data_IF_560189074164
#
_entry.id   IF_560189074164
#
_cell.length_a   1.000
_cell.length_b   1.000
_cell.length_c   1.000
_cell.angle_alpha   90.00
_cell.angle_beta   90.00
_cell.angle_gamma   90.00
#
_symmetry.space_group_name_H-M   'P 1'
#
loop_
_entity.id
_entity.type
_entity.pdbx_description
1 polymer ?
#
# COMPACT_ATOMS: atom_id res chain seq x y z
N UNK A 1 6.93 18.90 13.54
CA UNK A 1 6.06 17.67 14.51
C UNK A 1 4.94 16.74 13.62
N UNK A 2 4.47 17.24 12.20
CA UNK A 2 3.78 16.70 11.96
C UNK A 2 4.20 14.82 10.95
N UNK A 3 5.07 15.26 10.63
CA UNK A 3 6.38 14.20 10.26
C UNK A 3 6.74 12.80 11.21
N UNK A 4 6.56 13.75 12.67
CA UNK A 4 7.10 12.93 13.68
C UNK A 4 5.22 11.97 14.02
N UNK A 5 4.23 12.81 13.44
CA UNK A 5 3.40 12.07 14.04
C UNK A 5 2.27 11.07 12.60
N UNK A 6 3.08 11.38 11.76
CA UNK A 6 2.65 10.49 10.21
C UNK A 6 3.50 8.99 10.59
N UNK A 7 4.56 9.38 11.03
CA UNK A 7 5.51 8.46 11.15
C UNK A 7 4.99 7.40 12.46
N UNK A 8 4.88 8.29 13.90
CA UNK A 8 3.90 7.13 14.64
C UNK A 8 2.57 6.57 14.04
N UNK A 9 1.85 6.75 13.67
CA UNK A 9 0.81 6.27 12.57
C UNK A 9 1.08 5.03 11.74
N UNK A 10 1.92 5.75 11.04
CA UNK A 10 2.34 4.25 10.30
C UNK A 10 3.25 3.23 11.27
N UNK A 11 4.08 3.58 12.13
CA UNK A 11 5.03 2.81 12.86
C UNK A 11 3.53 1.62 13.95
N UNK A 12 2.57 2.45 14.37
CA UNK A 12 1.83 1.89 14.89
C UNK A 12 0.42 1.22 14.14
N UNK A 13 0.58 1.60 13.07
CA UNK A 13 -0.26 0.84 11.98
C UNK A 13 0.05 -0.07 11.50
N UNK A 14 1.34 -0.25 11.29
CA UNK A 14 2.48 -1.76 10.80
C UNK A 14 2.23 -2.80 12.19
N UNK A 15 2.65 -1.97 13.32
CA UNK A 15 2.78 -3.27 15.18
C UNK A 15 1.14 -3.65 14.37
N UNK A 16 0.15 -2.93 14.55
CA UNK A 16 -1.16 -3.63 14.50
C UNK A 16 -1.79 -4.13 13.99
N UNK A 17 -0.89 -4.00 12.43
CA UNK A 17 -1.64 -5.28 11.15
C UNK A 17 -0.57 -6.11 11.58
N UNK A 18 0.72 -6.87 11.94
CA UNK A 18 1.65 -7.53 12.29
C UNK A 18 1.15 -8.51 13.57
N UNK A 19 0.18 -7.59 14.55
CA UNK A 19 -0.25 -8.25 15.69
C UNK A 19 -1.50 -8.94 15.20
N UNK A 20 -2.12 -8.42 13.94
CA UNK A 20 -3.50 -9.11 14.03
C UNK A 20 -3.19 -10.20 12.88
N UNK A 21 -2.11 -10.29 12.27
CA UNK A 21 -2.23 -11.04 11.15
C UNK A 21 -0.87 -12.31 12.13
N UNK A 22 -0.30 -12.18 12.87
CA UNK A 22 0.29 -12.73 13.84
C UNK A 22 -0.67 -14.03 14.90
N UNK A 23 -1.68 -12.80 15.46
CA UNK A 23 -3.16 -13.52 15.81
C UNK A 23 -4.04 -14.49 15.50
N UNK A 24 -3.76 -14.14 14.16
CA UNK A 24 -4.83 -15.11 12.91
C UNK A 24 -4.24 -16.26 12.60
N UNK A 25 -2.82 -16.14 11.91
CA UNK A 25 -2.15 -17.28 11.64
C UNK A 25 -1.49 -18.33 12.49
N UNK A 26 -1.55 -18.15 13.80
CA UNK A 26 -0.92 -18.57 14.69
C UNK A 26 0.19 -18.85 14.57
N UNK A 27 1.42 -17.99 14.14
CA UNK A 27 2.57 -17.77 13.97
C UNK A 27 2.83 -16.53 14.31
N UNK A 28 4.61 -16.56 14.53
CA UNK A 28 5.29 -15.12 15.64
C UNK A 28 5.39 -14.48 14.14
N UNK A 29 4.89 -12.90 15.08
CA UNK A 29 5.69 -11.88 14.23
C UNK A 29 6.65 -11.74 13.55
N UNK A 30 7.84 -12.66 13.16
CA UNK A 30 8.88 -12.80 12.90
C UNK A 30 8.79 -13.79 11.75
N UNK A 31 7.80 -14.43 11.31
CA UNK A 31 7.39 -15.45 10.60
C UNK A 31 6.63 -14.94 9.52
N UNK A 32 5.30 -13.78 9.53
CA UNK A 32 4.95 -13.17 9.11
C UNK A 32 5.55 -12.08 8.10
N UNK A 33 6.06 -11.68 9.05
CA UNK A 33 7.17 -10.67 8.57
C UNK A 33 8.08 -11.12 7.04
N UNK A 34 8.80 -12.35 7.66
CA UNK A 34 9.54 -12.99 6.74
C UNK A 34 8.44 -13.38 5.44
N UNK A 35 7.40 -14.09 5.75
CA UNK A 35 6.51 -14.02 4.72
C UNK A 35 5.86 -13.04 3.66
N UNK A 36 5.84 -11.64 4.36
CA UNK A 36 5.58 -10.73 3.71
C UNK A 36 6.90 -9.74 2.73
N UNK A 37 7.97 -9.88 3.27
CA UNK A 37 9.19 -9.83 2.39
C UNK A 37 9.45 -10.76 1.04
N UNK A 38 9.60 -12.09 1.62
CA UNK A 38 9.05 -13.13 0.31
C UNK A 38 7.96 -13.44 -0.66
N UNK A 39 6.82 -12.57 -0.54
CA UNK A 39 5.63 -12.88 -1.17
C UNK A 39 5.27 -11.20 -1.67
N UNK A 40 5.86 -10.45 -1.12
CA UNK A 40 5.41 -8.79 -1.16
C UNK A 40 7.30 -8.55 -2.08
N UNK A 41 7.76 -8.84 -1.68
CA UNK A 41 9.08 -7.82 -2.22
C UNK A 41 9.58 -7.13 -1.70
N UNK A 42 11.13 -7.10 -0.91
CA UNK A 42 11.49 -5.46 -0.53
C UNK A 42 11.44 -4.10 -1.58
N UNK A 43 11.53 -4.52 -2.27
CA UNK A 43 11.22 -3.27 -2.96
C UNK A 43 9.74 -2.75 -3.08
N UNK A 44 8.93 -3.44 -3.64
CA UNK A 44 7.36 -3.20 -3.22
C UNK A 44 6.98 -2.75 -1.71
N UNK A 45 7.53 -3.06 -0.78
CA UNK A 45 7.40 -2.88 0.59
C UNK A 45 7.79 -1.32 1.02
N UNK A 46 9.30 -1.44 0.68
CA UNK A 46 10.14 -0.14 0.80
C UNK A 46 8.92 1.27 0.40
N UNK A 47 8.57 0.92 -1.31
CA UNK A 47 7.73 2.02 -1.64
C UNK A 47 6.39 2.90 -1.32
N UNK A 48 6.01 0.98 -0.70
CA UNK A 48 4.77 1.15 0.10
C UNK A 48 4.59 2.52 1.22
N UNK A 49 5.43 2.10 1.79
CA UNK A 49 5.85 2.57 3.23
C UNK A 49 6.09 4.08 2.86
N UNK A 50 7.20 4.47 2.23
CA UNK A 50 7.43 5.52 1.96
C UNK A 50 6.12 6.22 1.16
N UNK A 51 4.98 5.69 0.45
CA UNK A 51 3.93 6.92 -0.38
C UNK A 51 2.94 6.99 0.98
N UNK A 52 2.75 5.60 2.06
CA UNK A 52 1.82 5.80 2.90
C UNK A 52 2.16 6.62 3.69
N UNK A 53 3.90 7.18 4.00
CA UNK A 53 4.20 7.95 5.21
C UNK A 53 4.09 9.59 4.62
N UNK A 54 3.92 9.59 3.81
CA UNK A 54 3.71 10.92 2.50
C UNK A 54 2.04 11.01 2.66
N UNK A 55 1.21 10.01 2.42
CA UNK A 55 -0.29 9.90 2.91
C UNK A 55 -0.23 10.43 4.52
N UNK A 56 -0.29 9.51 5.12
CA UNK A 56 -0.58 9.98 7.18
C UNK A 56 0.25 11.29 7.10
N UNK A 57 0.97 12.02 6.54
CA UNK A 57 2.22 12.85 7.57
C UNK A 57 1.01 14.40 6.43
N UNK A 58 0.43 13.95 5.62
CA UNK A 58 -0.34 15.01 4.95
C UNK A 58 -1.74 15.10 5.57
N UNK A 59 -2.05 13.62 6.34
CA UNK A 59 -3.06 13.79 7.14
C UNK A 59 -3.45 14.19 8.26
N UNK A 60 -1.80 13.99 9.15
CA UNK A 60 -1.60 14.32 10.60
C UNK A 60 -1.42 16.18 10.54
N UNK A 61 -1.53 16.82 9.51
CA UNK A 61 -1.62 18.33 9.53
C UNK A 61 -2.42 19.09 10.61
N UNK A 62 -2.15 20.13 11.07
CA UNK A 62 -3.70 20.95 11.64
C UNK A 62 -4.05 21.45 10.06
N UNK A 63 -5.79 21.61 10.77
CA UNK A 63 -6.38 22.38 9.83
C UNK A 63 -6.08 23.76 10.15
N UNK A 64 -5.94 24.55 8.83
CA UNK A 64 -5.36 25.88 8.84
C UNK A 64 -4.22 25.85 8.69
N UNK A 65 -3.25 24.80 8.44
CA UNK A 65 -1.98 25.72 8.47
C UNK A 65 -1.49 25.69 6.77
N UNK A 66 -0.79 26.98 6.49
CA UNK A 66 -0.44 27.63 5.14
C UNK A 66 0.05 26.63 4.08
N UNK A 67 0.83 25.45 4.55
CA UNK A 67 1.14 24.70 3.61
C UNK A 67 -0.03 23.01 3.66
N UNK A 68 -1.14 23.43 4.62
CA UNK A 68 -1.93 22.08 4.20
C UNK A 68 -2.19 21.95 3.19
N UNK A 69 -2.79 23.08 2.31
CA UNK A 69 -3.23 22.69 1.14
C UNK A 69 -2.45 21.84 0.18
N UNK A 70 -1.36 22.08 0.03
CA UNK A 70 -0.07 21.59 -0.77
C UNK A 70 0.15 20.03 0.24
N UNK A 71 0.00 20.21 1.04
CA UNK A 71 0.50 18.26 1.88
C UNK A 71 -0.93 17.55 1.49
N UNK A 72 -2.17 18.33 1.19
CA UNK A 72 -3.28 17.07 0.88
C UNK A 72 -3.02 16.98 -0.53
N UNK A 73 -2.98 17.86 -1.34
CA UNK A 73 -2.42 17.16 -2.59
C UNK A 73 -1.08 16.50 -2.95
N UNK A 74 -0.28 16.45 -2.01
CA UNK A 74 0.68 15.62 -2.05
C UNK A 74 0.08 13.92 -1.51
N UNK A 75 -0.56 14.03 -0.67
CA UNK A 75 -1.08 13.06 0.08
C UNK A 75 -2.14 12.16 -1.03
N UNK A 76 -2.74 13.25 -1.67
CA UNK A 76 -3.71 12.53 -2.55
C UNK A 76 -2.89 11.69 -3.89
N UNK A 77 -1.97 12.87 -4.18
CA UNK A 77 -0.52 12.12 -5.24
C UNK A 77 -0.06 10.74 -4.70
N UNK A 78 0.26 10.68 -3.38
CA UNK A 78 1.17 9.45 -2.75
C UNK A 78 0.00 8.03 -2.85
N UNK A 79 -1.76 8.82 -2.33
CA UNK A 79 -2.58 7.28 -2.36
C UNK A 79 -2.30 6.97 -3.97
N UNK A 80 -2.50 7.90 -5.48
CA UNK A 80 -2.47 7.37 -6.45
C UNK A 80 -1.07 6.48 -6.99
N UNK A 81 -0.02 7.28 -5.99
CA UNK A 81 1.22 6.13 -6.10
C UNK A 81 0.75 5.18 -5.77
N UNK A 82 0.68 4.87 -4.72
CA UNK A 82 -0.03 3.38 -3.89
C UNK A 82 -0.59 2.34 -4.60
N UNK A 83 -1.72 2.87 -5.58
CA UNK A 83 -2.44 2.50 -6.34
C UNK A 83 -1.87 1.67 -7.60
N UNK A 84 -1.03 2.62 -8.56
CA UNK A 84 0.04 2.78 -10.02
C UNK A 84 0.92 1.81 -9.26
N UNK A 85 1.56 1.86 -7.78
CA UNK A 85 2.96 0.64 -7.59
C UNK A 85 2.03 -0.86 -7.80
N UNK A 86 0.92 -0.46 -6.91
CA UNK A 86 -0.06 -2.58 -7.03
C UNK A 86 0.43 -2.69 -7.83
N UNK A 87 -0.56 -1.92 -9.19
CA UNK A 87 -0.93 -2.33 -10.54
C UNK A 87 0.68 -2.56 -11.26
N UNK A 88 1.68 -1.40 -11.04
CA UNK A 88 2.73 -2.07 -11.54
C UNK A 88 3.91 -3.39 -11.30
N UNK A 89 3.66 -3.53 -10.01
CA UNK A 89 3.73 -4.96 -9.19
C UNK A 89 3.08 -5.80 -9.78
N UNK A 90 2.01 -5.88 -9.72
CA UNK A 90 0.98 -7.04 -10.50
C UNK A 90 1.46 -7.55 -11.51
N UNK A 91 1.98 -6.24 -12.71
CA UNK A 91 2.32 -6.80 -14.19
C UNK A 91 3.75 -6.93 -14.47
N UNK A 92 4.67 -6.67 -13.04
CA UNK A 92 6.09 -7.00 -13.15
C UNK A 92 6.15 -8.71 -12.47
N UNK A 93 5.30 -9.00 -11.82
CA UNK A 93 4.85 -10.43 -11.43
C UNK A 93 4.00 -11.66 -12.46
N UNK A 94 3.50 -11.01 -13.20
CA UNK A 94 2.87 -11.47 -14.40
C UNK A 94 3.99 -11.89 -15.67
N UNK A 95 4.08 -11.23 -15.69
CA UNK A 95 5.67 -10.19 -17.17
C UNK A 95 6.60 -11.72 -16.68
N UNK A 96 7.03 -11.65 -15.56
CA UNK A 96 7.85 -12.49 -14.77
C UNK A 96 7.14 -13.95 -14.29
N UNK A 97 6.41 -14.12 -14.62
CA UNK A 97 5.42 -15.42 -14.51
C UNK A 97 6.35 -16.20 -15.87
N UNK A 98 5.04 -15.08 -17.15
CA UNK A 98 5.12 -15.50 -18.27
C UNK A 98 6.73 -16.03 -18.97
N UNK A 99 7.43 -15.14 -18.80
CA UNK A 99 8.91 -15.35 -18.72
C UNK A 99 9.29 -16.90 -18.51
N UNK A 100 9.35 -17.58 -17.12
CA UNK A 100 9.80 -18.46 -16.75
C UNK A 100 9.02 -19.66 -17.67
N UNK A 101 7.66 -19.14 -18.25
CA UNK A 101 6.99 -20.55 -19.45
C UNK A 101 7.79 -20.38 -20.70
N UNK A 102 8.45 -19.58 -20.57
CA UNK A 102 9.16 -18.98 -22.47
C UNK A 102 10.46 -19.76 -22.03
N UNK A 103 11.25 -19.70 -21.05
CA UNK A 103 12.32 -20.33 -21.19
C UNK A 103 12.78 -21.84 -20.96
N UNK A 104 11.82 -22.93 -20.40
CA UNK A 104 12.06 -24.18 -20.54
C UNK A 104 10.69 -25.13 -20.95
N UNK A 105 11.76 -26.14 -21.89
CA UNK A 105 10.53 -27.57 -22.48
C UNK A 105 9.71 -27.76 -21.69
N UNK A 106 8.47 -28.02 -21.72
CA UNK A 106 7.58 -28.47 -20.72
C UNK A 106 7.49 -30.06 -21.03
N UNK A 107 7.86 -30.82 -19.91
CA UNK A 107 8.13 -31.93 -20.06
C UNK A 107 7.69 -32.61 -18.76
N UNK A 108 7.51 -33.99 -18.60
CA UNK A 108 7.30 -34.38 -17.04
C UNK A 108 8.42 -34.43 -16.18
N UNK A 109 9.25 -33.74 -16.26
CA UNK A 109 10.12 -33.36 -14.81
C UNK A 109 10.05 -32.25 -14.76
N UNK A 110 9.77 -31.21 -16.24
CA UNK A 110 10.08 -30.00 -15.73
C UNK A 110 8.79 -29.35 -14.87
N UNK A 111 7.63 -29.69 -15.22
CA UNK A 111 6.54 -29.35 -14.89
C UNK A 111 6.29 -29.06 -13.71
N UNK A 112 6.31 -29.85 -12.60
CA UNK A 112 6.35 -29.39 -11.21
C UNK A 112 6.88 -28.41 -10.87
N UNK A 113 8.03 -28.40 -11.18
CA UNK A 113 9.10 -26.86 -11.04
C UNK A 113 8.44 -25.22 -11.61
N UNK A 114 8.11 -25.85 -12.42
CA UNK A 114 7.48 -24.62 -13.24
C UNK A 114 6.31 -24.04 -12.66
N UNK A 115 4.96 -25.20 -12.32
CA UNK A 115 4.01 -24.72 -11.24
C UNK A 115 4.18 -23.97 -10.37
N UNK A 116 5.16 -24.88 -9.31
CA UNK A 116 6.01 -24.14 -8.13
C UNK A 116 6.67 -22.35 -8.64
N UNK A 117 6.89 -22.30 -9.28
CA UNK A 117 7.48 -20.87 -9.82
C UNK A 117 6.63 -19.92 -10.48
N UNK A 118 5.74 -20.44 -11.22
CA UNK A 118 4.38 -19.62 -11.64
C UNK A 118 3.84 -19.28 -10.48
N UNK A 119 3.63 -20.22 -9.42
CA UNK A 119 2.18 -20.14 -7.90
C UNK A 119 3.13 -18.92 -7.53
N UNK A 120 4.80 -18.68 -7.48
CA UNK A 120 5.55 -17.97 -6.51
C UNK A 120 5.17 -16.41 -7.15
N UNK A 121 5.25 -16.34 -8.54
CA UNK A 121 5.63 -14.90 -8.93
C UNK A 121 4.01 -14.87 -9.03
N UNK A 122 3.05 -15.10 -10.15
CA UNK A 122 1.72 -14.92 -9.30
C UNK A 122 0.91 -14.76 -8.13
N UNK A 123 1.42 -15.37 -6.91
CA UNK A 123 1.49 -15.05 -5.39
C UNK A 123 2.17 -13.45 -5.39
N UNK A 124 2.98 -13.45 -6.00
CA UNK A 124 3.38 -11.84 -5.50
C UNK A 124 2.59 -10.88 -6.58
N UNK A 125 2.13 -11.29 -7.54
CA UNK A 125 1.46 -10.05 -8.64
C UNK A 125 0.33 -9.96 -7.72
N UNK A 126 -1.04 -11.29 -7.07
CA UNK A 126 -1.77 -10.78 -6.33
C UNK A 126 -1.83 -10.21 -5.57
N UNK A 127 -1.11 -10.32 -4.23
CA UNK A 127 -0.63 -10.00 -3.03
C UNK A 127 -0.32 -8.44 -3.13
N UNK A 128 0.70 -7.96 -4.34
CA UNK A 128 0.85 -6.49 -3.93
C UNK A 128 -1.15 -5.79 -4.58
N UNK A 129 -1.95 -6.29 -5.04
CA UNK A 129 -2.88 -6.00 -5.41
C UNK A 129 -3.80 -5.94 -4.00
N UNK A 130 -4.06 -7.15 -3.74
CA UNK A 130 -4.93 -7.50 -2.53
C UNK A 130 -4.44 -6.15 -1.19
N UNK A 131 -3.02 -6.21 -1.09
CA UNK A 131 -2.69 -5.44 -0.63
C UNK A 131 -2.83 -3.34 -0.44
N UNK A 132 -2.33 -3.27 -1.40
CA UNK A 132 -2.01 -2.32 -2.16
C UNK A 132 -3.18 -0.99 -2.29
N UNK A 133 -4.26 -2.10 -3.11
CA UNK A 133 -5.62 -1.05 -3.39
C UNK A 133 -5.85 -0.91 -2.86
N UNK A 134 -6.28 -1.69 -1.87
CA UNK A 134 -7.39 -1.40 -0.02
C UNK A 134 -7.00 -0.31 0.59
N UNK A 135 -5.28 -0.05 0.31
CA UNK A 135 -4.77 0.64 1.34
C UNK A 135 -4.30 1.77 0.92
N UNK A 136 -4.14 1.55 -0.66
CA UNK A 136 -4.82 2.99 -1.30
C UNK A 136 -5.97 3.72 -1.37
N UNK A 137 -7.27 3.17 -1.40
CA UNK A 137 -8.96 3.68 -1.39
C UNK A 137 -9.02 4.31 -0.09
N UNK A 138 -8.43 3.22 1.01
CA UNK A 138 -8.36 4.04 2.52
C UNK A 138 -7.75 5.07 2.71
N UNK A 139 -6.26 5.56 2.60
CA UNK A 139 -5.83 6.43 3.09
C UNK A 139 -6.11 7.56 2.21
N UNK A 140 -6.48 7.64 0.95
CA UNK A 140 -7.55 8.29 0.18
C UNK A 140 -9.08 8.76 0.69
N UNK A 141 -9.39 7.77 1.28
CA UNK A 141 -10.84 8.24 2.16
C UNK A 141 -10.88 9.22 3.56
N UNK A 142 -9.79 9.07 3.83
CA UNK A 142 -9.44 8.98 5.35
C UNK A 142 -9.15 10.56 4.63
N UNK A 143 -7.80 11.04 3.91
CA UNK A 143 -7.78 12.04 3.34
C UNK A 143 -9.04 13.35 2.83
N UNK A 144 -9.65 12.77 1.54
CA UNK A 144 -11.25 13.18 1.07
C UNK A 144 -11.63 13.83 2.75
N UNK A 145 -12.48 12.96 3.31
CA UNK A 145 -13.18 13.12 4.69
C UNK A 145 -12.81 13.91 5.55
N UNK A 146 -11.27 13.64 5.79
CA UNK A 146 -10.24 15.30 6.73
C UNK A 146 -10.49 16.44 6.15
N UNK A 147 -10.82 16.82 4.96
CA UNK A 147 -10.43 18.32 3.72
C UNK A 147 -11.55 18.12 3.93
N UNK A 148 -12.71 17.33 3.99
CA UNK A 148 -14.41 17.88 3.58
C UNK A 148 -14.37 18.64 4.99
N UNK A 149 -14.17 18.15 6.27
CA UNK A 149 -14.62 18.66 7.82
C UNK A 149 -13.88 19.60 7.70
N UNK A 150 -12.82 20.01 6.98
CA UNK A 150 -12.21 21.25 7.31
C UNK A 150 -12.71 22.90 6.57
N UNK A 151 -13.63 22.34 5.44
CA UNK A 151 -14.37 23.41 4.95
C UNK A 151 -15.46 24.05 5.82
N UNK A 152 -15.28 24.94 6.36
CA UNK A 152 -15.92 25.92 7.05
C UNK A 152 -17.89 25.97 6.03
N UNK A 153 -19.24 25.54 6.19
CA UNK A 153 -20.52 25.32 6.16
C UNK A 153 -20.16 26.70 5.41
N UNK A 154 -20.14 27.32 4.55
CA UNK A 154 -20.04 28.60 3.86
C UNK A 154 -21.95 28.77 3.94
N UNK A 155 -22.82 29.11 5.25
CA UNK A 155 -23.87 30.23 4.97
C UNK A 155 -24.29 30.35 3.63
N UNK A 156 -25.52 29.86 3.10
CA UNK A 156 -25.90 29.88 1.84
C UNK A 156 -27.12 30.84 2.41
N UNK A 157 -26.99 32.05 2.28
CA UNK A 157 -28.13 32.98 2.33
C UNK A 157 -27.58 34.60 3.01
N UNK A 158 -27.37 35.42 1.71
CA UNK A 158 -27.52 36.64 2.32
C UNK A 158 -28.37 37.47 1.15
N UNK A 159 -29.60 37.67 0.96
CA UNK A 159 -29.80 38.14 -0.03
C UNK A 159 -29.72 39.38 0.28
N UNK A 160 -29.33 40.93 -0.92
CA UNK A 160 -28.74 41.81 -0.78
C UNK A 160 -29.55 41.92 -1.97
#
# INVERSE_FOLDING_TARGET
MSILRGGSALLGGVVLALALASALSGQGPDAVLRWAFDILGGGFIVLLLTLSLVALTAWARPSGAADARWWAEAGMQATNGIAALALTYTLLGISLGIESLAGQPLDAHSAPVLIMDLTRRFSMAFMTTVIGLPLSTLLRSMLLVSAARSKPVSKMGDPS
#
